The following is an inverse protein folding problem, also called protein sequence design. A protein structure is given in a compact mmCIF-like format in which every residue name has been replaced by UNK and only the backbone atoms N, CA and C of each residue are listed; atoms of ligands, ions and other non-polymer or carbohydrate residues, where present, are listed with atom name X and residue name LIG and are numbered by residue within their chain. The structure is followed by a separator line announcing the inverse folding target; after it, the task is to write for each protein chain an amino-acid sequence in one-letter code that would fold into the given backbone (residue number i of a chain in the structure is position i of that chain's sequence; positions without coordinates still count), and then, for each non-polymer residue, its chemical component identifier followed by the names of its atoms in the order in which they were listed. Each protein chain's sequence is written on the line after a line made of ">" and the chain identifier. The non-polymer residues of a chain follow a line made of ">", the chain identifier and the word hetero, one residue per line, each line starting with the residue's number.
data_IF_033930713772
#
_entry.id   IF_033930713772
#
_cell.length_a   1.000
_cell.length_b   1.000
_cell.length_c   1.000
_cell.angle_alpha   90.00
_cell.angle_beta   90.00
_cell.angle_gamma   90.00
#
_symmetry.space_group_name_H-M   'P 1'
#
loop_
_entity.id
_entity.type
_entity.pdbx_description
1 polymer ?
#
# COMPACT_ATOMS: atom_id res chain seq x y z
N UNK A 1 8.69 -58.60 -31.79
CA UNK A 1 7.23 -58.60 -31.18
C UNK A 1 7.87 -58.52 -29.69
N UNK A 2 7.67 -57.28 -28.92
CA UNK A 2 7.27 -57.40 -27.58
C UNK A 2 5.96 -56.93 -27.18
N UNK A 3 5.52 -57.49 -26.10
CA UNK A 3 3.82 -56.43 -25.96
C UNK A 3 4.11 -55.93 -25.04
N UNK A 4 3.51 -54.71 -24.59
CA UNK A 4 3.21 -53.41 -24.45
C UNK A 4 2.82 -54.06 -22.87
N UNK A 5 3.03 -54.29 -21.53
CA UNK A 5 2.43 -54.66 -20.34
C UNK A 5 1.78 -53.41 -20.13
N UNK A 6 0.49 -53.47 -20.02
CA UNK A 6 -0.83 -52.14 -19.43
C UNK A 6 -0.74 -51.99 -18.29
N UNK A 7 -0.26 -50.61 -17.69
CA UNK A 7 -0.82 -50.84 -16.25
C UNK A 7 -1.83 -50.90 -15.95
N UNK A 8 -2.68 -51.91 -15.29
CA UNK A 8 -3.79 -51.89 -14.33
C UNK A 8 -3.78 -51.61 -13.68
N UNK A 9 -4.43 -50.11 -13.39
CA UNK A 9 -4.80 -49.73 -11.96
C UNK A 9 -6.44 -50.14 -11.13
N UNK A 10 -5.92 -50.35 -9.98
CA UNK A 10 -6.98 -50.91 -9.80
C UNK A 10 -8.19 -49.48 -9.09
N UNK A 11 -9.23 -49.80 -9.92
CA UNK A 11 -10.38 -48.79 -9.67
C UNK A 11 -10.80 -47.40 -8.07
N UNK A 12 -10.24 -48.38 -7.23
CA UNK A 12 -10.26 -47.71 -6.04
C UNK A 12 -8.96 -46.81 -5.53
N UNK A 13 -8.09 -47.09 -6.47
CA UNK A 13 -7.13 -46.16 -6.45
C UNK A 13 -6.99 -45.24 -7.40
N UNK A 14 -7.50 -45.01 -8.50
CA UNK A 14 -8.26 -44.07 -9.68
C UNK A 14 -9.66 -43.04 -8.28
N UNK A 15 -10.91 -43.76 -7.90
CA UNK A 15 -11.52 -43.50 -7.01
C UNK A 15 -10.79 -42.37 -5.90
N UNK A 16 -10.16 -42.76 -4.97
CA UNK A 16 -9.07 -42.53 -3.60
C UNK A 16 -8.24 -41.48 -4.48
N UNK A 17 -7.54 -41.33 -5.51
CA UNK A 17 -7.02 -40.01 -6.19
C UNK A 17 -7.92 -38.58 -6.57
N UNK A 18 -8.96 -39.33 -7.36
CA UNK A 18 -10.42 -37.89 -7.49
C UNK A 18 -10.81 -37.47 -6.15
N UNK A 19 -10.90 -38.35 -4.86
CA UNK A 19 -11.31 -38.10 -3.64
C UNK A 19 -10.48 -37.38 -3.14
N UNK A 20 -9.74 -37.60 -3.24
CA UNK A 20 -8.08 -36.61 -2.72
C UNK A 20 -7.71 -35.71 -3.25
N UNK A 21 -7.65 -35.77 -4.67
CA UNK A 21 -7.57 -34.30 -5.10
C UNK A 21 -8.83 -33.42 -5.13
N UNK A 22 -9.83 -33.70 -5.15
CA UNK A 22 -10.69 -33.18 -4.68
C UNK A 22 -11.26 -32.85 -3.44
N UNK A 23 -10.82 -33.00 -2.47
CA UNK A 23 -10.80 -32.65 -1.46
C UNK A 23 -9.56 -31.17 -0.80
N UNK A 24 -8.86 -31.96 -1.10
CA UNK A 24 -7.33 -30.90 -1.08
C UNK A 24 -7.64 -30.00 -1.88
N UNK A 25 -7.85 -30.00 -2.98
CA UNK A 25 -7.54 -28.86 -4.09
C UNK A 25 -8.56 -27.56 -3.33
N UNK A 26 -10.02 -27.86 -2.94
CA UNK A 26 -10.52 -26.90 -2.86
C UNK A 26 -10.47 -26.66 -0.93
N UNK A 27 -9.52 -27.21 -0.05
CA UNK A 27 -9.38 -26.77 0.95
C UNK A 27 -7.57 -26.23 1.32
N UNK A 28 -6.75 -26.25 0.46
CA UNK A 28 -5.61 -25.80 -0.49
C UNK A 28 -5.78 -24.33 -0.88
N UNK A 29 -6.85 -24.34 -1.37
CA UNK A 29 -7.31 -23.11 -2.31
C UNK A 29 -8.16 -21.90 -1.23
N UNK A 30 -9.22 -22.46 -0.01
CA UNK A 30 -9.71 -21.91 0.56
C UNK A 30 -9.01 -21.60 1.68
N UNK A 31 -7.81 -22.59 2.35
CA UNK A 31 -6.90 -22.09 2.87
C UNK A 31 -5.98 -21.01 2.77
N UNK A 32 -5.64 -21.10 1.09
CA UNK A 32 -4.54 -20.05 0.41
C UNK A 32 -5.58 -18.27 0.56
N UNK A 33 -6.96 -18.86 -0.05
CA UNK A 33 -8.01 -17.39 0.08
C UNK A 33 -7.81 -16.67 1.71
N UNK A 34 -8.12 -17.55 2.43
CA UNK A 34 -7.76 -16.92 4.08
C UNK A 34 -6.71 -16.60 4.81
N UNK A 35 -5.17 -16.70 3.99
CA UNK A 35 -3.82 -16.19 4.13
C UNK A 35 -3.61 -14.98 2.65
N UNK A 36 -4.78 -14.75 2.36
CA UNK A 36 -4.00 -13.38 1.02
C UNK A 36 -4.95 -12.25 1.26
N UNK A 37 -6.03 -12.16 2.13
CA UNK A 37 -6.48 -10.81 2.82
C UNK A 37 -5.90 -10.15 3.59
N UNK A 38 -4.89 -9.64 4.27
CA UNK A 38 -4.65 -8.45 4.65
C UNK A 38 -5.65 -8.15 5.80
N UNK A 39 -5.59 -8.64 7.27
CA UNK A 39 -6.20 -7.97 7.65
C UNK A 39 -6.72 -5.97 7.90
N UNK A 40 -8.22 -5.73 7.57
CA UNK A 40 -8.72 -4.90 7.03
C UNK A 40 -8.59 -3.96 8.75
N UNK A 41 -7.60 -2.58 8.16
CA UNK A 41 -7.92 -1.38 8.77
C UNK A 41 -9.28 -0.92 9.70
N UNK A 42 -9.69 -1.17 10.78
CA UNK A 42 -11.16 -0.40 10.97
C UNK A 42 -10.96 0.94 11.38
N UNK A 43 -11.45 2.23 10.50
CA UNK A 43 -11.30 3.63 11.63
C UNK A 43 -11.87 3.84 12.39
N UNK A 44 -11.55 4.07 13.61
CA UNK A 44 -11.99 4.69 14.95
C UNK A 44 -12.35 6.38 14.81
N UNK A 45 -13.57 6.90 14.43
CA UNK A 45 -13.93 8.08 14.42
C UNK A 45 -13.89 9.07 13.05
N UNK A 46 -13.42 9.91 13.16
CA UNK A 46 -13.15 10.64 12.30
C UNK A 46 -11.52 10.81 11.82
N UNK A 47 -11.16 11.01 10.26
CA UNK A 47 -9.62 10.73 9.66
C UNK A 47 -9.46 12.32 10.27
N UNK A 48 -9.92 13.78 10.81
CA UNK A 48 -10.16 15.00 11.43
C UNK A 48 -10.73 15.10 12.59
N UNK A 49 -9.77 16.21 13.58
CA UNK A 49 -10.04 16.55 14.66
C UNK A 49 -10.54 18.23 14.56
N UNK A 50 -11.23 18.37 15.23
CA UNK A 50 -12.33 19.45 14.78
C UNK A 50 -11.57 20.44 14.25
N UNK A 51 -10.22 20.87 14.65
CA UNK A 51 -9.62 21.80 14.04
C UNK A 51 -8.98 21.75 12.43
N UNK A 52 -9.31 20.36 11.82
CA UNK A 52 -9.57 20.45 10.58
C UNK A 52 -7.87 19.54 10.07
N UNK A 53 -7.46 19.19 11.34
CA UNK A 53 -5.93 18.49 10.89
C UNK A 53 -6.25 17.15 10.49
N UNK A 54 -5.53 16.42 10.06
CA UNK A 54 -5.77 15.34 10.10
C UNK A 54 -5.05 14.27 11.19
N UNK A 55 -5.85 13.40 12.03
CA UNK A 55 -5.93 13.28 13.26
C UNK A 55 -6.91 11.60 13.22
N UNK A 56 -6.07 10.36 12.79
CA UNK A 56 -6.87 9.53 12.43
C UNK A 56 -6.49 8.12 12.75
N UNK A 57 -7.52 7.45 13.74
CA UNK A 57 -6.74 6.16 14.74
C UNK A 57 -7.70 5.11 13.84
N UNK A 58 -6.89 3.69 13.69
CA UNK A 58 -7.57 2.36 13.00
C UNK A 58 -6.85 1.49 14.38
N UNK A 59 -8.14 0.55 14.06
CA UNK A 59 -7.68 -1.01 15.33
C UNK A 59 -6.88 -1.64 13.94
N UNK A 60 -6.12 -2.16 13.34
CA UNK A 60 -5.29 -3.25 12.91
C UNK A 60 -5.15 -4.42 14.09
N UNK A 61 -4.96 -5.74 13.77
CA UNK A 61 -4.64 -6.88 14.45
C UNK A 61 -4.72 -6.85 16.04
N UNK A 62 -5.56 -6.03 16.48
CA UNK A 62 -6.10 -6.30 17.84
C UNK A 62 -5.33 -4.73 18.05
N UNK A 63 -3.96 -4.05 17.68
CA UNK A 63 -3.49 -3.05 18.07
C UNK A 63 -4.49 -1.83 17.14
N UNK A 64 -3.95 -0.38 17.99
CA UNK A 64 -4.54 0.82 17.76
C UNK A 64 -3.34 1.33 17.04
N UNK A 65 -3.31 1.46 15.81
CA UNK A 65 -2.63 2.49 15.16
C UNK A 65 -3.10 3.91 14.61
N UNK A 66 -2.44 4.97 15.14
CA UNK A 66 -2.80 6.49 15.03
C UNK A 66 -2.05 7.49 14.09
N UNK A 67 -2.36 7.88 13.31
CA UNK A 67 -1.46 8.98 12.13
C UNK A 67 -2.45 10.24 12.61
N UNK A 68 -1.27 11.56 12.62
CA UNK A 68 -1.76 12.69 13.18
C UNK A 68 -0.80 13.65 12.46
N UNK A 69 -0.76 14.94 12.01
CA UNK A 69 -0.21 16.13 11.56
C UNK A 69 0.32 16.45 12.88
N UNK A 70 1.44 17.04 13.45
CA UNK A 70 1.85 17.86 14.28
C UNK A 70 0.83 18.83 15.02
N UNK A 71 0.60 19.09 16.32
CA UNK A 71 -0.37 20.12 16.63
C UNK A 71 0.07 21.64 16.84
N UNK A 72 -0.58 22.40 16.15
CA UNK A 72 -0.28 24.15 15.95
C UNK A 72 0.92 24.61 15.26
N UNK A 73 0.91 23.44 14.19
CA UNK A 73 1.83 23.74 13.47
C UNK A 73 1.12 24.61 11.91
N UNK A 74 1.86 24.92 11.32
CA UNK A 74 1.56 24.76 9.76
C UNK A 74 0.97 23.56 8.93
N UNK A 75 0.56 24.05 7.92
CA UNK A 75 -0.44 23.27 6.97
C UNK A 75 0.52 23.02 6.33
N UNK A 76 1.19 23.55 5.50
CA UNK A 76 2.15 23.76 4.62
C UNK A 76 3.34 23.09 4.41
N UNK A 77 4.13 22.71 6.21
CA UNK A 77 4.58 22.32 6.51
C UNK A 77 4.81 21.87 7.77
N UNK A 78 4.98 20.52 8.15
CA UNK A 78 5.40 20.53 10.11
C UNK A 78 5.93 18.88 9.67
N UNK A 79 5.25 18.32 11.02
CA UNK A 79 5.56 16.62 11.10
C UNK A 79 4.41 15.99 11.33
N UNK A 80 4.86 15.11 10.21
CA UNK A 80 3.24 13.30 10.76
C UNK A 80 3.95 12.27 11.66
N UNK A 81 3.23 11.93 12.70
CA UNK A 81 3.13 11.17 14.05
C UNK A 81 2.74 10.01 13.35
N UNK A 82 3.13 8.88 13.58
CA UNK A 82 2.46 7.14 13.15
C UNK A 82 2.76 6.76 14.79
N UNK A 83 1.61 6.48 15.51
CA UNK A 83 2.15 5.59 16.77
C UNK A 83 1.28 4.45 16.29
N UNK A 84 1.84 3.32 17.21
CA UNK A 84 0.88 2.04 17.39
C UNK A 84 1.13 1.60 18.96
N UNK A 85 -0.18 1.59 19.52
CA UNK A 85 -0.28 1.40 20.53
C UNK A 85 -0.92 -0.37 20.91
N UNK A 86 -0.17 -0.88 21.80
CA UNK A 86 -0.54 -2.32 22.32
C UNK A 86 -1.58 -2.02 23.40
N UNK A 87 -2.40 -3.61 23.82
CA UNK A 87 -3.33 -3.46 24.55
C UNK A 87 -2.89 -3.50 26.36
N UNK A 88 -1.21 -3.20 26.36
CA UNK A 88 -1.02 -2.81 27.49
C UNK A 88 -0.78 -1.14 27.79
N UNK A 89 -1.08 -0.74 26.47
CA UNK A 89 -1.58 0.62 26.98
C UNK A 89 0.17 1.83 26.61
N UNK A 90 0.91 0.83 26.59
CA UNK A 90 1.68 1.61 25.91
C UNK A 90 1.87 1.79 24.37
N UNK A 91 2.44 2.79 23.81
CA UNK A 91 2.29 3.48 22.52
C UNK A 91 3.43 3.77 22.06
N UNK A 92 4.25 2.72 20.85
CA UNK A 92 5.44 3.20 19.93
C UNK A 92 5.66 3.63 18.97
N UNK A 93 6.26 5.26 19.07
CA UNK A 93 5.76 6.38 18.07
C UNK A 93 7.09 6.56 17.44
N UNK A 94 6.69 7.39 16.19
CA UNK A 94 7.79 7.64 14.86
C UNK A 94 6.93 9.18 14.65
N UNK A 95 8.53 10.03 13.94
CA UNK A 95 8.05 10.95 13.14
C UNK A 95 8.81 11.63 12.04
N UNK A 96 8.03 12.12 11.48
CA UNK A 96 8.73 12.82 10.18
C UNK A 96 8.81 13.72 9.60
N UNK A 97 8.91 14.87 8.86
CA UNK A 97 8.98 15.83 8.47
C UNK A 97 7.63 15.48 6.99
N UNK A 98 7.11 16.52 7.08
CA UNK A 98 5.86 16.50 6.18
C UNK A 98 5.69 18.29 5.49
N UNK A 99 5.94 18.23 4.29
CA UNK A 99 5.80 18.89 3.25
C UNK A 99 4.81 19.14 2.64
N UNK A 100 3.63 19.75 3.61
CA UNK A 100 2.12 19.94 3.13
C UNK A 100 1.38 18.89 4.17
N UNK A 101 -0.17 18.81 3.67
CA UNK A 101 -1.04 17.97 4.35
C UNK A 101 -1.13 16.45 4.05
N UNK A 102 -1.58 15.88 5.02
CA UNK A 102 -1.90 14.18 4.96
C UNK A 102 -3.23 14.42 4.53
N UNK A 103 -3.25 13.39 2.82
CA UNK A 103 -4.07 13.14 2.31
C UNK A 103 -4.88 11.98 2.75
N UNK A 104 -4.22 10.88 2.54
CA UNK A 104 -4.60 9.63 2.78
C UNK A 104 -3.89 8.79 3.23
N UNK A 105 -3.97 7.84 4.19
CA UNK A 105 -3.50 6.92 4.86
C UNK A 105 -3.49 5.37 4.17
N UNK A 106 -3.12 3.96 4.29
CA UNK A 106 -2.89 3.19 3.36
C UNK A 106 -2.46 1.95 4.16
N UNK A 107 -3.16 0.78 4.07
CA UNK A 107 -2.46 -0.02 4.92
C UNK A 107 -2.43 -1.29 3.76
N UNK A 108 -1.15 -2.03 3.46
CA UNK A 108 -1.04 -3.22 2.84
C UNK A 108 0.37 -4.09 3.51
N UNK A 109 0.08 -5.18 2.97
CA UNK A 109 0.96 -6.35 3.09
C UNK A 109 1.37 -6.36 1.74
N UNK A 110 2.64 -6.33 1.49
CA UNK A 110 3.34 -6.68 0.43
C UNK A 110 3.60 -7.70 0.30
N UNK A 111 4.24 -8.36 1.44
CA UNK A 111 5.23 -9.68 0.96
C UNK A 111 4.32 -10.45 2.06
N UNK A 112 3.09 -10.40 2.88
CA UNK A 112 2.10 -11.64 2.97
C UNK A 112 2.13 -12.42 4.26
N UNK A 113 2.70 -11.35 4.95
CA UNK A 113 3.67 -12.09 6.47
C UNK A 113 2.27 -11.75 7.66
N UNK A 114 1.34 -10.83 7.34
CA UNK A 114 0.33 -10.92 7.58
C UNK A 114 0.26 -9.45 8.51
N UNK A 115 1.62 -8.55 8.79
CA UNK A 115 1.95 -7.20 9.13
C UNK A 115 2.06 -6.16 8.23
N UNK A 116 0.70 -5.14 7.93
CA UNK A 116 1.13 -4.33 7.32
C UNK A 116 1.39 -3.02 7.39
N UNK A 117 2.40 -2.70 6.27
CA UNK A 117 2.76 -1.40 6.54
C UNK A 117 2.10 0.00 6.17
N UNK A 118 2.13 1.10 6.80
CA UNK A 118 1.52 2.13 7.01
C UNK A 118 2.01 3.10 5.96
N UNK A 119 1.51 3.42 5.01
CA UNK A 119 1.76 3.96 3.70
C UNK A 119 0.91 5.67 3.75
N UNK A 120 1.96 6.91 4.25
CA UNK A 120 0.90 8.08 4.74
C UNK A 120 1.39 8.62 3.38
N UNK A 121 0.39 8.94 2.86
CA UNK A 121 0.62 10.20 1.55
C UNK A 121 0.35 11.31 1.99
N UNK A 122 0.93 11.87 1.36
CA UNK A 122 0.89 14.15 1.77
C UNK A 122 0.88 14.58 0.24
N UNK A 123 -0.14 16.14 0.62
CA UNK A 123 -0.49 16.58 -0.51
C UNK A 123 0.76 17.79 -0.52
N UNK A 124 1.56 18.60 -1.03
CA UNK A 124 2.24 19.50 -1.15
C UNK A 124 1.15 20.68 -1.29
N UNK A 125 1.42 21.94 -0.45
CA UNK A 125 0.19 23.30 -0.82
C UNK A 125 1.08 23.86 -1.78
N UNK A 126 2.08 23.58 -2.39
CA UNK A 126 2.61 24.36 -4.00
C UNK A 126 1.50 24.20 -4.86
N UNK A 127 1.22 25.18 -5.96
CA UNK A 127 0.43 24.87 -6.71
C UNK A 127 0.51 23.54 -7.91
N UNK A 128 1.74 23.06 -8.10
CA UNK A 128 1.78 21.33 -8.60
C UNK A 128 1.34 20.11 -7.87
N UNK A 129 0.78 20.33 -6.13
CA UNK A 129 0.67 19.65 -5.08
C UNK A 129 1.06 18.33 -5.46
N UNK A 130 2.53 18.33 -5.67
CA UNK A 130 3.07 16.99 -5.46
C UNK A 130 3.34 15.97 -4.64
N UNK A 131 2.99 15.19 -4.70
CA UNK A 131 2.82 14.18 -3.67
C UNK A 131 4.35 13.72 -2.95
N UNK A 132 4.54 13.31 -1.66
CA UNK A 132 5.16 12.64 -0.81
C UNK A 132 4.89 11.49 -0.01
N UNK A 133 5.46 10.65 -0.35
CA UNK A 133 4.74 9.07 0.44
C UNK A 133 5.45 8.62 0.69
N UNK A 134 5.16 8.29 2.09
CA UNK A 134 6.07 7.43 2.90
C UNK A 134 5.60 6.30 3.40
N UNK A 135 6.34 4.87 4.01
CA UNK A 135 6.04 3.78 4.36
C UNK A 135 6.63 4.04 5.40
N UNK A 136 5.53 3.06 6.28
CA UNK A 136 6.16 2.78 8.04
C UNK A 136 5.70 1.23 8.03
N UNK A 137 6.95 0.57 8.38
CA UNK A 137 6.90 -1.07 8.59
C UNK A 137 7.26 -0.86 10.35
N UNK A 138 6.38 -1.44 10.99
CA UNK A 138 6.60 -1.74 12.58
C UNK A 138 6.92 -3.54 12.42
N UNK A 139 8.26 -3.55 13.33
CA UNK A 139 8.60 -4.69 13.03
C UNK A 139 8.47 -5.44 14.49
N UNK A 140 7.62 -5.38 15.18
CA UNK A 140 7.09 -5.64 16.34
C UNK A 140 7.86 -4.66 17.66
N UNK A 141 9.06 -3.88 17.70
CA UNK A 141 9.75 -2.99 18.62
C UNK A 141 9.83 -1.52 18.07
N UNK A 142 9.44 -1.60 16.99
CA UNK A 142 10.50 -0.13 16.27
C UNK A 142 9.73 -0.04 15.07
N UNK A 143 9.92 1.43 14.62
CA UNK A 143 9.55 1.88 13.38
C UNK A 143 10.79 1.90 12.28
N UNK A 144 10.29 1.06 11.17
CA UNK A 144 11.13 1.79 9.96
C UNK A 144 10.58 2.38 8.87
N UNK A 145 11.19 3.41 9.06
CA UNK A 145 10.98 4.50 7.39
C UNK A 145 11.32 4.54 6.26
N UNK A 146 10.28 4.21 5.30
CA UNK A 146 11.04 4.25 4.03
C UNK A 146 10.44 5.04 3.10
N UNK A 147 11.15 6.51 2.63
CA UNK A 147 11.02 7.59 1.51
C UNK A 147 10.44 6.88 0.54
N UNK A 148 9.75 6.83 0.00
CA UNK A 148 8.97 6.12 -1.49
C UNK A 148 7.98 7.75 -2.19
N UNK A 149 8.93 8.62 -1.74
CA UNK A 149 8.55 10.18 -2.71
C UNK A 149 9.05 10.22 -4.29
N UNK A 150 10.39 9.25 -4.45
CA UNK A 150 11.40 9.69 -5.57
C UNK A 150 10.68 8.78 -6.84
N UNK A 151 10.58 9.50 -8.06
CA UNK A 151 9.87 9.10 -9.19
C UNK A 151 11.66 9.03 -10.11
N UNK A 152 11.56 7.51 -10.24
CA UNK A 152 13.29 7.47 -11.17
C UNK A 152 12.74 8.40 -12.47
N UNK A 153 14.17 8.52 -12.35
CA UNK A 153 14.14 9.70 -13.65
C UNK A 153 13.82 9.19 -15.19
N UNK A 154 13.60 7.98 -15.50
CA UNK A 154 13.82 7.57 -16.69
C UNK A 154 11.88 7.91 -16.90
N UNK A 155 11.14 7.90 -15.57
CA UNK A 155 9.56 7.73 -15.23
C UNK A 155 9.10 9.26 -15.07
N UNK A 156 10.18 9.88 -14.75
CA UNK A 156 9.77 11.73 -14.28
C UNK A 156 9.41 12.58 -15.35
N UNK A 157 9.68 12.63 -16.75
CA UNK A 157 9.64 12.96 -18.03
C UNK A 157 7.94 13.67 -18.21
N UNK A 158 8.12 15.51 -18.17
CA UNK A 158 6.50 15.60 -18.30
C UNK A 158 5.81 15.69 -17.09
N UNK A 159 6.64 15.07 -15.51
CA UNK A 159 6.03 14.87 -13.91
C UNK A 159 6.20 16.64 -13.77
N UNK A 160 4.69 17.20 -13.09
CA UNK A 160 4.97 18.07 -12.62
C UNK A 160 4.03 18.48 -11.30
N UNK A 161 3.86 17.01 -10.49
CA UNK A 161 3.09 17.24 -9.77
C UNK A 161 1.48 16.37 -10.33
N UNK A 162 0.45 17.32 -9.14
CA UNK A 162 -0.66 16.50 -9.58
C UNK A 162 -1.17 15.23 -9.22
N UNK A 163 -0.20 14.91 -8.21
CA UNK A 163 -0.52 13.41 -8.06
C UNK A 163 -1.71 12.67 -7.27
N UNK A 164 -2.44 11.42 -7.90
CA UNK A 164 -3.34 10.99 -7.39
C UNK A 164 -2.79 9.34 -6.12
N UNK A 165 -2.92 9.19 -5.26
CA UNK A 165 -2.21 7.79 -5.07
C UNK A 165 -3.74 7.07 -4.72
N UNK A 166 -3.75 5.82 -4.74
CA UNK A 166 -4.28 4.75 -4.55
C UNK A 166 -4.07 3.51 -4.24
N UNK A 167 -4.98 2.57 -3.82
CA UNK A 167 -4.62 1.12 -3.30
C UNK A 167 -5.64 0.67 -4.05
N UNK A 168 -4.81 -0.36 -4.25
CA UNK A 168 -5.23 -1.70 -5.13
C UNK A 168 -5.24 -3.05 -5.17
N UNK A 169 -6.32 -3.93 -3.88
CA UNK A 169 -5.28 -4.97 -3.48
C UNK A 169 -4.06 -4.68 -2.94
N UNK A 170 -3.03 -5.70 -2.99
CA UNK A 170 -1.69 -5.18 -2.61
C UNK A 170 -0.54 -4.58 -3.04
N UNK A 171 -1.62 -3.34 -4.14
CA UNK A 171 -0.25 -2.76 -4.95
C UNK A 171 -0.68 -1.02 -4.59
N UNK A 172 0.17 -0.25 -4.38
CA UNK A 172 0.00 1.10 -4.15
C UNK A 172 0.13 1.96 -5.48
N UNK A 173 -0.47 2.43 -5.96
CA UNK A 173 -0.53 3.15 -7.43
C UNK A 173 -0.38 4.59 -7.32
N UNK A 174 0.19 4.95 -8.54
CA UNK A 174 0.52 6.59 -8.47
C UNK A 174 0.26 6.83 -9.63
N UNK A 175 -1.01 8.09 -9.50
CA UNK A 175 -1.05 8.28 -11.31
C UNK A 175 -0.86 10.03 -10.94
N UNK A 176 -0.23 10.66 -12.40
CA UNK A 176 -0.14 12.07 -12.69
C UNK A 176 -0.03 12.53 -13.79
N UNK A 177 -0.78 13.47 -14.03
CA UNK A 177 -0.59 14.18 -15.55
C UNK A 177 0.48 14.02 -16.36
N UNK A 178 1.16 13.83 -17.44
CA UNK A 178 1.94 14.02 -18.20
C UNK A 178 1.93 15.70 -18.92
N UNK A 179 2.56 16.52 -18.28
CA UNK A 179 2.91 17.94 -18.86
C UNK A 179 3.95 17.90 -20.60
N UNK A 180 3.74 18.90 -21.27
CA UNK A 180 4.46 19.43 -22.64
C UNK A 180 4.58 20.73 -22.70
N UNK A 181 5.43 20.91 -23.72
CA UNK A 181 6.48 22.16 -23.41
C UNK A 181 5.59 23.33 -23.47
N UNK A 182 4.33 23.45 -23.73
CA UNK A 182 3.47 24.65 -23.74
C UNK A 182 2.31 24.45 -22.42
N UNK A 183 2.26 23.55 -21.78
CA UNK A 183 1.38 23.11 -21.14
C UNK A 183 1.30 24.24 -20.02
N UNK A 184 0.16 24.73 -19.17
CA UNK A 184 0.44 25.55 -18.16
C UNK A 184 0.22 24.55 -16.80
N UNK A 185 0.56 25.09 -15.54
CA UNK A 185 0.44 24.05 -14.53
C UNK A 185 -0.92 23.83 -14.57
N UNK A 186 -2.16 24.11 -14.41
CA UNK A 186 -3.78 23.94 -14.42
C UNK A 186 -4.20 23.68 -15.54
N UNK A 187 -3.25 23.23 -17.04
CA UNK A 187 -3.35 22.72 -17.62
C UNK A 187 -2.77 21.35 -18.67
N UNK A 188 -2.51 20.54 -18.42
CA UNK A 188 -1.45 19.29 -18.64
C UNK A 188 -2.31 19.11 -20.09
N UNK A 189 -1.87 18.74 -21.20
CA UNK A 189 -2.29 18.03 -22.46
C UNK A 189 -2.05 16.87 -22.59
N UNK A 190 -0.91 16.15 -21.99
CA UNK A 190 -0.37 14.89 -21.97
C UNK A 190 -1.39 13.71 -21.68
N UNK A 191 -1.36 12.55 -21.37
CA UNK A 191 -2.05 11.62 -21.03
C UNK A 191 -1.91 11.44 -19.44
N UNK A 192 -2.78 10.55 -18.69
CA UNK A 192 -2.19 10.25 -17.07
C UNK A 192 -1.15 9.53 -17.76
N UNK A 193 0.10 9.50 -16.85
CA UNK A 193 1.13 8.44 -16.44
C UNK A 193 0.58 7.61 -14.66
N UNK A 194 0.31 6.48 -15.51
CA UNK A 194 0.48 5.73 -13.89
C UNK A 194 1.87 4.58 -13.60
N UNK A 195 2.18 4.69 -11.95
CA UNK A 195 3.24 4.11 -11.57
C UNK A 195 2.60 3.31 -10.81
N UNK A 196 3.46 2.15 -10.42
CA UNK A 196 2.90 0.97 -9.64
C UNK A 196 4.43 0.71 -8.28
N UNK A 197 4.10 1.27 -7.21
CA UNK A 197 5.33 1.13 -6.54
C UNK A 197 5.59 -0.58 -6.02
N UNK A 198 7.33 -0.78 -6.52
CA UNK A 198 7.40 -2.08 -6.23
C UNK A 198 8.14 -2.42 -4.58
N UNK A 199 7.59 -2.92 -3.72
CA UNK A 199 7.86 -3.21 -2.49
C UNK A 199 9.42 -4.18 -2.13
N UNK A 200 9.46 -4.74 -3.43
CA UNK A 200 11.05 -5.98 -3.48
C UNK A 200 12.14 -4.57 -3.37
N UNK A 201 12.34 -3.92 -4.86
CA UNK A 201 13.16 -3.14 -5.28
C UNK A 201 12.88 -1.47 -4.14
N UNK A 202 12.15 -0.98 -3.47
CA UNK A 202 11.65 -0.24 -3.25
C UNK A 202 11.74 0.80 -4.35
N UNK A 203 11.13 0.71 -5.23
CA UNK A 203 10.89 1.81 -6.43
C UNK A 203 9.95 1.45 -7.60
N UNK A 204 9.27 2.69 -7.96
CA UNK A 204 8.23 3.35 -8.54
C UNK A 204 8.51 2.63 -10.19
N UNK A 205 7.54 1.84 -10.37
CA UNK A 205 7.59 0.98 -12.25
C UNK A 205 6.75 1.46 -12.87
N UNK A 206 6.56 1.36 -14.28
CA UNK A 206 5.48 1.81 -14.62
C UNK A 206 4.68 0.89 -14.89
N UNK A 207 3.25 1.53 -14.60
CA UNK A 207 2.50 0.16 -14.78
C UNK A 207 2.32 -0.37 -16.26
N UNK A 208 2.14 -2.56 -15.92
CA UNK A 208 2.10 -2.81 -17.30
C UNK A 208 1.13 -2.80 -18.50
N UNK A 209 0.16 -1.97 -17.72
CA UNK A 209 -1.18 -2.12 -18.31
C UNK A 209 -1.04 -0.76 -19.31
N UNK A 210 -0.56 0.09 -18.63
CA UNK A 210 -0.26 1.30 -19.85
C UNK A 210 1.04 0.71 -21.34
N UNK A 211 0.19 0.04 -22.20
CA UNK A 211 0.82 0.16 -23.61
C UNK A 211 -0.18 0.48 -24.84
#
# INVERSE_FOLDING_TARGET
>A
MSAEKGLTVPGSTVIALFVTLGLLLPAVAWRLGDTLESEEAILEGDLHAPDGRFDASWTLAGSRLRVSEGEGEDRSIGTCTVSIESDSGDAITTHFERNGTISDVFFLDPDGDGDSDVIVWITSAGSGSYAQVMGCHFDGSQWQLTDMTEIPAPLDIGYMGHDTLSRTVELLRRSFPIYRQRDTNASPTGIEKVLLYNFITGSWNLDPTQY
#
